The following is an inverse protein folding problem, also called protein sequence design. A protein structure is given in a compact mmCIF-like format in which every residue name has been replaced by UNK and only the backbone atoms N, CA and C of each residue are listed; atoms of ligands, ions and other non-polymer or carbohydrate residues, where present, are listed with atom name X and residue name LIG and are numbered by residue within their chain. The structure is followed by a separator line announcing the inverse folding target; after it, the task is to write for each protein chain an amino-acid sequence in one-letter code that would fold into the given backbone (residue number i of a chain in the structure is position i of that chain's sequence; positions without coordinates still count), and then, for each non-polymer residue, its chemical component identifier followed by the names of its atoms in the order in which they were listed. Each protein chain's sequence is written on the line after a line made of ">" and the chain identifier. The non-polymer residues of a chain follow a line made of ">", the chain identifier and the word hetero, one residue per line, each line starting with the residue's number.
data_IF_654337406986
#
_entry.id   IF_654337406986
#
_cell.length_a   1.000
_cell.length_b   1.000
_cell.length_c   1.000
_cell.angle_alpha   90.00
_cell.angle_beta   90.00
_cell.angle_gamma   90.00
#
_symmetry.space_group_name_H-M   'P 1'
#
loop_
_entity.id
_entity.type
_entity.pdbx_description
1 polymer ?
#
# COMPACT_ATOMS: atom_id res chain seq x y z
N UNK A 1 33.13 -25.38 19.51
CA UNK A 1 32.56 -24.39 19.82
C UNK A 1 31.72 -24.02 20.51
N UNK A 2 31.35 -23.77 21.74
CA UNK A 2 30.52 -23.64 23.44
C UNK A 2 29.41 -22.51 22.41
N UNK A 3 27.68 -22.32 22.79
CA UNK A 3 27.03 -21.41 22.25
C UNK A 3 26.98 -19.69 23.08
N UNK A 4 28.06 -19.90 24.17
CA UNK A 4 28.32 -18.89 24.70
C UNK A 4 29.61 -18.08 23.91
N UNK A 5 29.98 -18.81 23.53
CA UNK A 5 31.21 -18.22 23.04
C UNK A 5 30.74 -17.41 21.13
N UNK A 6 29.92 -18.60 20.80
CA UNK A 6 29.07 -18.29 19.53
C UNK A 6 28.44 -16.93 19.81
N UNK A 7 27.61 -16.64 21.09
CA UNK A 7 26.82 -15.79 20.80
C UNK A 7 28.41 -14.22 21.34
N UNK A 8 28.99 -14.37 22.00
CA UNK A 8 30.01 -13.56 22.42
C UNK A 8 30.10 -12.92 20.94
N UNK A 9 30.81 -13.38 20.32
CA UNK A 9 31.64 -13.27 19.05
C UNK A 9 30.59 -12.30 18.06
N UNK A 10 29.05 -12.80 18.36
CA UNK A 10 28.01 -12.06 17.37
C UNK A 10 27.60 -10.46 17.88
N UNK A 11 28.26 -10.24 19.57
CA UNK A 11 28.26 -9.16 20.06
C UNK A 11 29.42 -8.46 20.06
N UNK A 12 30.64 -8.85 19.47
CA UNK A 12 31.64 -8.01 18.80
C UNK A 12 31.82 -7.83 17.53
N UNK A 13 30.36 -8.11 16.29
CA UNK A 13 30.65 -7.02 15.47
C UNK A 13 30.64 -5.61 15.59
N UNK A 14 31.86 -5.13 15.12
CA UNK A 14 32.14 -3.83 15.10
C UNK A 14 30.94 -2.94 14.23
N UNK A 15 30.86 -1.27 14.37
CA UNK A 15 30.25 -0.96 13.67
C UNK A 15 30.76 -0.69 12.15
N UNK A 16 32.06 -1.09 11.90
CA UNK A 16 32.99 -1.07 11.07
C UNK A 16 33.08 -2.33 10.17
N UNK A 17 32.35 -3.73 10.60
CA UNK A 17 32.12 -4.70 9.80
C UNK A 17 30.94 -4.69 9.12
N UNK A 18 31.15 -3.58 8.27
CA UNK A 18 30.07 -3.07 7.37
C UNK A 18 29.59 -3.86 6.49
N UNK A 19 28.61 -4.14 6.32
CA UNK A 19 27.91 -4.62 5.39
C UNK A 19 28.46 -4.68 3.82
N UNK A 20 29.47 -5.65 3.32
CA UNK A 20 29.65 -5.71 2.10
C UNK A 20 28.42 -5.55 1.10
N UNK A 21 28.59 -4.52 -0.01
CA UNK A 21 27.20 -4.17 -0.78
C UNK A 21 26.80 -5.14 -1.41
N UNK A 22 25.65 -5.57 -0.90
CA UNK A 22 24.89 -7.01 -1.42
C UNK A 22 23.64 -6.51 -2.01
N UNK A 23 24.24 -6.27 -3.24
CA UNK A 23 22.71 -5.92 -4.11
C UNK A 23 21.74 -7.24 -4.76
N UNK A 24 20.98 -7.26 -4.66
CA UNK A 24 20.12 -8.52 -5.85
C UNK A 24 20.07 -7.66 -6.85
N UNK A 25 19.62 -8.74 -7.67
CA UNK A 25 20.27 -8.58 -9.60
C UNK A 25 19.25 -7.41 -9.59
N UNK A 26 17.98 -7.63 -9.44
CA UNK A 26 16.92 -5.97 -9.78
C UNK A 26 17.88 -4.82 -9.19
N UNK A 27 18.75 -4.55 -7.93
CA UNK A 27 18.99 -3.37 -7.36
C UNK A 27 19.99 -3.16 -8.02
N UNK A 28 20.76 -4.27 -8.92
CA UNK A 28 22.13 -3.93 -9.46
C UNK A 28 22.03 -3.22 -10.80
N UNK A 29 20.84 -3.82 -11.34
CA UNK A 29 20.32 -3.13 -12.73
C UNK A 29 19.83 -1.52 -12.65
N UNK A 30 19.01 -1.53 -11.21
CA UNK A 30 18.55 0.11 -10.86
C UNK A 30 19.51 0.53 -10.75
N UNK A 31 20.61 0.57 -9.74
CA UNK A 31 21.74 1.48 -9.83
C UNK A 31 22.63 1.42 -11.21
N UNK A 32 22.80 0.43 -11.60
CA UNK A 32 23.37 0.39 -12.95
C UNK A 32 23.23 1.45 -14.22
N UNK A 33 21.24 1.21 -14.41
CA UNK A 33 20.98 1.76 -15.19
C UNK A 33 21.00 3.61 -15.08
N UNK A 34 21.47 4.19 -13.64
CA UNK A 34 21.51 5.56 -13.17
C UNK A 34 20.11 6.14 -13.35
N UNK A 35 18.97 5.25 -14.01
CA UNK A 35 17.41 5.86 -13.93
C UNK A 35 16.94 6.27 -12.36
N UNK A 36 16.13 7.13 -12.26
CA UNK A 36 15.70 7.31 -11.14
C UNK A 36 14.05 7.45 -11.60
N UNK A 37 13.48 7.41 -12.77
CA UNK A 37 12.29 7.00 -13.12
C UNK A 37 11.85 5.64 -13.14
N UNK A 38 10.43 5.58 -13.32
CA UNK A 38 9.69 4.23 -13.22
C UNK A 38 10.06 3.38 -11.79
N UNK A 39 10.56 3.97 -10.56
CA UNK A 39 11.01 3.21 -9.11
C UNK A 39 9.02 2.86 -8.92
N UNK A 40 8.87 1.68 -8.71
CA UNK A 40 7.64 1.53 -7.95
C UNK A 40 6.46 1.70 -8.88
N UNK A 41 6.40 2.05 -9.91
CA UNK A 41 5.49 2.75 -10.83
C UNK A 41 4.15 2.10 -10.55
N UNK A 42 4.04 0.89 -10.01
CA UNK A 42 2.30 0.36 -10.24
C UNK A 42 1.88 1.80 -9.19
N UNK A 43 0.14 1.56 -9.30
CA UNK A 43 -0.70 2.25 -8.38
C UNK A 43 -0.78 1.52 -7.42
N UNK A 44 -0.97 2.12 -5.95
CA UNK A 44 -0.25 1.79 -4.56
C UNK A 44 -1.22 1.05 -4.39
N UNK A 45 -2.66 1.17 -4.36
CA UNK A 45 -3.84 0.57 -3.76
C UNK A 45 -4.64 0.16 -4.91
N UNK A 46 -3.96 -1.43 -5.26
CA UNK A 46 -4.97 -1.57 -6.73
C UNK A 46 -6.40 -2.74 -6.78
N UNK A 47 -6.19 -2.18 -5.30
CA UNK A 47 -8.06 -2.81 -5.14
C UNK A 47 -8.83 -1.38 -4.80
N UNK A 48 -8.40 -0.39 -4.86
CA UNK A 48 -9.06 0.64 -5.04
C UNK A 48 -8.51 1.88 -6.31
N UNK A 49 -8.15 1.25 -7.52
CA UNK A 49 -7.89 1.78 -8.51
C UNK A 49 -8.38 3.21 -9.21
N UNK A 50 -7.42 4.22 -9.20
CA UNK A 50 -7.91 4.78 -10.32
C UNK A 50 -6.82 5.36 -11.31
N UNK A 51 -7.45 6.07 -12.67
CA UNK A 51 -6.17 6.28 -13.97
C UNK A 51 -5.71 7.71 -13.78
N UNK A 52 -6.39 8.47 -13.19
CA UNK A 52 -5.57 10.14 -12.97
C UNK A 52 -4.47 9.98 -11.16
N UNK A 53 -3.28 9.71 -11.46
CA UNK A 53 -2.50 9.71 -10.91
C UNK A 53 -0.83 9.86 -11.22
N UNK A 54 -0.42 10.56 -10.31
CA UNK A 54 1.16 10.61 -10.35
C UNK A 54 2.16 10.33 -9.58
N UNK A 55 2.78 9.03 -9.89
CA UNK A 55 4.18 8.79 -8.70
C UNK A 55 4.82 10.10 -8.27
N UNK A 56 5.78 10.11 -7.17
CA UNK A 56 6.54 10.59 -6.67
C UNK A 56 8.09 10.36 -6.21
N UNK A 57 7.96 9.11 -6.47
CA UNK A 57 8.85 7.88 -6.56
C UNK A 57 10.29 8.51 -7.17
N UNK A 58 11.11 8.30 -7.01
CA UNK A 58 12.77 8.53 -7.33
C UNK A 58 13.47 9.73 -6.81
N UNK A 59 13.86 10.37 -7.74
CA UNK A 59 14.74 11.13 -6.85
C UNK A 59 14.73 12.59 -6.44
N UNK A 60 15.14 12.77 -4.90
CA UNK A 60 14.43 13.53 -3.63
C UNK A 60 15.79 14.17 -3.66
N UNK A 61 15.67 15.73 -3.19
CA UNK A 61 16.96 15.98 -1.83
C UNK A 61 16.91 15.62 -0.85
N UNK A 62 17.85 15.39 0.19
CA UNK A 62 17.69 15.42 1.59
C UNK A 62 19.05 16.03 2.34
N UNK A 63 18.65 16.52 3.87
CA UNK A 63 19.38 16.77 4.30
C UNK A 63 19.08 16.32 6.11
N UNK A 64 20.47 15.95 6.72
CA UNK A 64 20.29 15.42 8.01
C UNK A 64 20.53 16.61 9.00
N UNK A 65 20.02 16.90 9.79
CA UNK A 65 19.90 18.19 10.57
C UNK A 65 19.69 17.62 12.31
N UNK A 66 20.41 18.13 13.57
CA UNK A 66 20.60 18.20 14.56
C UNK A 66 19.14 18.23 14.87
N UNK A 67 18.17 17.49 15.63
CA UNK A 67 17.04 18.05 16.05
C UNK A 67 16.96 18.91 17.89
N UNK A 68 17.63 19.99 17.96
CA UNK A 68 17.83 20.88 18.87
C UNK A 68 16.90 21.94 19.05
N UNK A 69 15.97 21.90 18.33
CA UNK A 69 14.62 22.68 18.68
C UNK A 69 14.58 24.29 18.03
N UNK A 70 16.07 24.56 17.10
CA UNK A 70 16.36 25.94 16.69
C UNK A 70 15.46 25.57 15.72
N UNK A 71 15.16 27.12 14.96
CA UNK A 71 14.71 27.41 13.33
C UNK A 71 15.27 26.84 12.58
N UNK A 72 16.73 26.52 12.50
CA UNK A 72 17.48 26.10 11.47
C UNK A 72 16.89 24.42 11.23
N UNK A 73 16.29 23.60 12.70
CA UNK A 73 15.86 22.50 12.35
C UNK A 73 14.59 21.71 12.31
N UNK A 74 13.44 23.33 12.50
CA UNK A 74 12.20 22.88 12.72
C UNK A 74 11.33 24.18 11.23
N UNK A 75 11.95 24.75 10.61
CA UNK A 75 11.38 25.70 9.59
C UNK A 75 11.71 24.93 7.87
N UNK A 76 11.40 24.44 7.20
CA UNK A 76 11.69 24.46 5.70
C UNK A 76 12.87 25.37 5.33
N UNK A 77 11.84 26.66 5.73
CA UNK A 77 12.59 28.13 4.64
C UNK A 77 14.52 28.09 5.06
N UNK A 78 15.14 27.35 6.02
CA UNK A 78 16.33 26.82 6.02
C UNK A 78 16.98 25.72 5.52
N UNK A 79 15.96 24.59 4.94
CA UNK A 79 16.25 23.31 4.10
C UNK A 79 17.53 23.66 3.25
N UNK A 80 18.82 22.96 3.30
CA UNK A 80 19.78 23.10 2.40
C UNK A 80 20.12 21.94 2.11
N UNK A 81 20.18 21.23 1.11
CA UNK A 81 20.44 19.86 0.48
C UNK A 81 21.57 19.56 0.41
N UNK A 82 22.16 18.59 1.13
CA UNK A 82 23.28 18.04 0.99
C UNK A 82 23.50 16.79 0.75
N UNK A 83 22.80 16.24 -0.45
CA UNK A 83 22.61 15.22 -1.71
C UNK A 83 21.17 15.00 -2.01
N UNK A 84 21.48 13.84 -2.93
CA UNK A 84 20.17 13.17 -2.99
C UNK A 84 20.10 11.93 -2.96
N UNK A 85 18.23 11.41 -2.57
CA UNK A 85 18.74 10.16 -2.17
C UNK A 85 17.11 9.68 -3.30
N UNK A 86 17.39 8.39 -3.18
CA UNK A 86 16.54 7.40 -4.31
C UNK A 86 14.86 6.97 -3.24
N UNK A 87 13.95 7.86 -3.25
CA UNK A 87 12.94 7.41 -2.77
C UNK A 87 12.14 6.51 -3.06
N UNK A 88 11.50 5.47 -2.80
CA UNK A 88 11.10 5.17 -1.13
C UNK A 88 12.16 4.00 -0.82
N UNK A 89 13.17 4.09 -0.90
CA UNK A 89 14.16 3.60 0.01
C UNK A 89 14.65 4.12 0.73
N UNK A 90 14.60 3.82 2.06
CA UNK A 90 15.07 4.28 3.36
C UNK A 90 16.48 4.83 3.61
N UNK A 91 17.26 6.26 4.46
CA UNK A 91 18.23 6.31 3.77
C UNK A 91 19.16 4.88 3.91
N UNK A 92 19.00 4.67 5.01
CA UNK A 92 20.16 3.00 5.40
C UNK A 92 20.17 2.03 4.60
N UNK A 93 19.01 1.94 3.74
CA UNK A 93 19.12 1.20 2.30
C UNK A 93 20.31 1.32 1.35
N UNK A 94 21.01 0.15 0.70
CA UNK A 94 21.80 0.55 -0.53
C UNK A 94 21.26 1.06 -1.62
N UNK A 95 20.39 1.33 -1.58
CA UNK A 95 19.24 1.14 -2.99
C UNK A 95 18.99 3.06 -3.15
N UNK A 96 19.00 3.81 -1.76
CA UNK A 96 18.52 4.98 -1.21
C UNK A 96 19.80 6.09 -1.81
N UNK A 97 21.20 5.47 -1.96
CA UNK A 97 22.30 5.83 -2.57
C UNK A 97 22.88 6.72 -1.07
N UNK A 98 22.59 7.51 -0.21
CA UNK A 98 22.40 7.91 0.81
C UNK A 98 23.26 6.86 2.19
N UNK A 99 23.02 5.74 2.22
CA UNK A 99 23.92 4.74 3.10
C UNK A 99 24.20 5.11 4.56
N UNK A 100 23.18 5.97 5.11
CA UNK A 100 23.72 6.75 6.51
C UNK A 100 21.96 6.03 7.49
N UNK A 101 22.09 5.99 8.69
CA UNK A 101 21.64 5.27 9.62
C UNK A 101 20.95 7.28 10.20
N UNK A 102 19.53 7.76 10.24
CA UNK A 102 19.29 8.60 11.24
C UNK A 102 19.47 8.39 12.46
N UNK A 103 19.75 9.15 13.09
CA UNK A 103 19.93 8.92 14.65
C UNK A 103 18.83 9.64 15.21
N UNK A 104 18.01 9.49 16.71
CA UNK A 104 16.94 9.83 17.25
C UNK A 104 17.30 11.10 17.19
N UNK A 105 18.94 11.70 17.76
CA UNK A 105 18.75 13.40 18.17
C UNK A 105 18.63 13.70 16.52
N UNK A 106 18.86 13.40 15.37
CA UNK A 106 18.56 14.09 14.12
C UNK A 106 16.87 14.07 13.76
N UNK A 107 16.49 15.12 12.53
CA UNK A 107 16.00 15.30 11.19
C UNK A 107 16.38 14.75 10.40
N UNK A 108 15.28 13.92 9.48
CA UNK A 108 15.70 13.80 8.16
C UNK A 108 15.16 14.69 7.40
N UNK A 109 15.20 15.49 6.61
CA UNK A 109 14.65 16.42 5.80
C UNK A 109 14.90 15.94 4.35
N UNK A 110 13.62 15.52 3.33
CA UNK A 110 13.11 15.49 2.32
C UNK A 110 12.48 16.63 1.63
N UNK A 111 13.27 17.27 0.11
CA UNK A 111 13.02 18.02 -1.13
C UNK A 111 12.52 17.48 -1.96
N UNK A 112 11.27 18.16 -2.35
CA UNK A 112 10.91 17.84 -4.35
C UNK A 112 10.39 19.05 -5.04
N UNK A 113 10.84 19.63 -5.60
CA UNK A 113 9.69 20.45 -6.70
C UNK A 113 8.99 19.78 -7.21
N UNK A 114 7.57 19.99 -7.02
CA UNK A 114 5.83 19.55 -7.43
C UNK A 114 5.96 20.77 -8.91
N UNK A 115 5.67 20.05 -9.71
CA UNK A 115 5.17 21.02 -11.81
C UNK A 115 3.73 20.71 -11.96
N UNK A 116 2.99 21.27 -12.35
CA UNK A 116 1.61 20.99 -12.64
C UNK A 116 1.54 21.27 -13.92
N UNK A 117 0.73 20.31 -14.88
CA UNK A 117 0.52 20.31 -16.09
C UNK A 117 -0.67 21.36 -16.22
N UNK A 118 -1.09 22.04 -17.89
CA UNK A 118 -2.18 22.80 -18.10
C UNK A 118 -3.67 21.76 -17.63
N UNK A 119 -3.54 20.16 -17.88
CA UNK A 119 -4.43 19.42 -17.34
C UNK A 119 -5.24 19.56 -15.83
N UNK A 120 -3.47 19.48 -14.96
CA UNK A 120 -4.00 19.34 -13.71
C UNK A 120 -4.44 21.23 -13.13
N UNK A 121 -4.24 21.83 -13.40
CA UNK A 121 -4.85 23.67 -13.35
C UNK A 121 -6.07 23.49 -13.68
N UNK A 122 -6.32 22.69 -15.34
CA UNK A 122 -7.72 22.72 -15.59
C UNK A 122 -8.57 22.22 -14.66
N UNK A 123 -8.41 20.30 -13.61
CA UNK A 123 -8.88 20.02 -13.03
C UNK A 123 -9.66 20.51 -11.63
N UNK A 124 -8.60 21.27 -11.26
CA UNK A 124 -8.47 22.46 -10.22
C UNK A 124 -9.61 23.45 -10.17
N UNK A 125 -9.43 23.93 -11.24
CA UNK A 125 -10.78 25.20 -12.07
C UNK A 125 -12.51 24.33 -12.25
N UNK A 126 -12.11 22.95 -12.15
CA UNK A 126 -13.15 22.30 -12.33
C UNK A 126 -13.82 21.51 -11.00
N UNK A 127 -13.01 21.81 -9.95
CA UNK A 127 -13.43 21.48 -7.95
C UNK A 127 -13.17 20.15 -8.02
N UNK A 128 -11.97 19.67 -8.81
CA UNK A 128 -11.18 18.26 -8.42
C UNK A 128 -10.07 18.82 -6.99
N UNK A 129 -10.51 17.64 -6.54
CA UNK A 129 -9.21 17.53 -4.95
C UNK A 129 -8.00 17.06 -5.68
N UNK A 130 -6.53 17.24 -5.47
CA UNK A 130 -5.68 16.79 -5.44
C UNK A 130 -5.04 16.21 -4.21
N UNK A 131 -5.25 15.15 -4.17
CA UNK A 131 -4.78 14.30 -2.73
C UNK A 131 -3.38 13.92 -2.75
N UNK A 132 -2.13 14.14 -2.04
CA UNK A 132 -0.70 13.34 -2.12
C UNK A 132 -1.20 12.53 -0.75
N UNK A 133 -0.53 11.27 -0.98
CA UNK A 133 -0.12 10.48 -0.53
C UNK A 133 1.13 9.61 -0.03
N UNK A 134 0.72 9.33 1.23
CA UNK A 134 2.60 8.81 1.72
C UNK A 134 1.96 6.89 2.12
N UNK A 135 2.36 6.42 1.82
CA UNK A 135 1.62 4.86 1.76
C UNK A 135 2.94 4.18 3.40
N UNK A 136 4.23 5.01 3.53
CA UNK A 136 4.48 4.98 4.74
C UNK A 136 6.09 5.70 4.84
N UNK A 137 6.05 5.99 6.16
CA UNK A 137 6.67 7.10 6.60
C UNK A 137 7.19 7.33 8.30
N UNK A 138 8.63 6.43 8.56
CA UNK A 138 8.83 5.78 9.59
C UNK A 138 9.82 7.26 10.35
N UNK A 139 9.35 7.51 11.10
CA UNK A 139 8.19 7.28 12.39
C UNK A 139 7.33 8.22 12.52
N UNK A 140 7.83 9.86 12.89
CA UNK A 140 6.77 11.16 12.64
C UNK A 140 7.17 11.95 11.72
N UNK A 141 6.56 12.04 10.66
CA UNK A 141 6.72 13.08 9.55
C UNK A 141 5.36 14.05 9.64
N UNK A 142 6.64 15.46 9.25
CA UNK A 142 5.85 16.97 9.41
C UNK A 142 5.89 17.07 7.68
N UNK A 143 4.88 17.61 7.24
CA UNK A 143 4.70 17.60 5.64
C UNK A 143 4.61 19.17 5.87
N UNK A 144 5.58 19.60 5.01
CA UNK A 144 5.17 21.39 3.99
C UNK A 144 5.31 21.47 2.92
N UNK A 145 4.35 22.49 1.94
CA UNK A 145 4.77 23.61 0.87
C UNK A 145 5.11 24.54 1.17
N UNK A 146 6.12 24.85 0.50
CA UNK A 146 6.89 25.77 0.76
C UNK A 146 7.26 26.17 2.47
N UNK A 147 6.72 26.99 3.08
CA UNK A 147 7.34 26.94 4.20
C UNK A 147 6.08 26.88 4.96
N UNK A 148 4.71 26.32 4.25
CA UNK A 148 2.92 26.26 5.21
C UNK A 148 3.62 24.68 5.42
N UNK A 149 3.22 24.05 6.71
CA UNK A 149 2.99 23.21 7.52
C UNK A 149 1.27 22.72 7.12
N UNK A 150 1.55 21.74 6.43
CA UNK A 150 0.32 21.07 5.77
C UNK A 150 -0.64 20.30 6.67
N UNK A 151 0.67 19.04 7.56
CA UNK A 151 0.74 18.15 8.65
C UNK A 151 0.98 17.79 8.94
N UNK A 152 0.77 16.82 10.17
CA UNK A 152 1.69 15.63 10.66
C UNK A 152 1.49 14.45 10.86
N UNK A 153 1.85 13.31 10.91
CA UNK A 153 1.76 11.65 10.83
C UNK A 153 2.55 11.32 11.73
N UNK A 154 2.12 10.80 12.55
CA UNK A 154 3.33 9.54 13.73
C UNK A 154 2.37 8.25 13.90
N UNK A 155 3.35 7.15 13.11
CA UNK A 155 3.40 5.92 12.94
C UNK A 155 4.02 5.45 11.71
N UNK A 156 5.10 4.62 11.73
CA UNK A 156 5.94 4.04 10.61
C UNK A 156 5.23 3.04 9.60
N UNK A 157 4.24 2.49 9.77
CA UNK A 157 3.59 1.60 8.76
C UNK A 157 1.91 1.90 8.80
N UNK A 158 1.50 3.18 8.40
CA UNK A 158 -0.13 3.45 8.10
C UNK A 158 0.17 4.59 7.03
N UNK A 159 -0.43 4.76 6.44
CA UNK A 159 -0.84 5.34 5.18
C UNK A 159 -1.21 6.63 5.61
N UNK A 160 -1.43 7.70 4.86
CA UNK A 160 -1.86 9.05 5.47
C UNK A 160 -1.67 9.94 4.73
N UNK A 161 -2.46 10.27 4.06
CA UNK A 161 -2.92 11.77 3.01
C UNK A 161 -2.99 13.07 3.63
N UNK A 162 -2.81 14.09 2.22
CA UNK A 162 -2.82 15.96 2.42
C UNK A 162 -4.09 15.77 1.33
N UNK A 163 -4.96 16.91 1.21
CA UNK A 163 -5.26 17.71 0.32
C UNK A 163 -4.35 18.68 0.10
N UNK A 164 -4.16 18.61 -1.10
CA UNK A 164 -2.81 19.81 -1.81
C UNK A 164 -3.49 20.63 -2.59
N UNK A 165 -4.52 20.74 -2.90
CA UNK A 165 -5.50 21.40 -4.30
C UNK A 165 -5.22 22.96 -3.93
N UNK A 166 -5.49 23.53 -2.88
CA UNK A 166 -4.94 25.40 -2.86
C UNK A 166 -3.61 25.46 -3.04
N UNK A 167 -2.45 24.19 -3.31
CA UNK A 167 -1.48 24.89 -3.96
C UNK A 167 -0.95 24.35 -4.76
N UNK A 168 -1.69 23.83 -6.13
CA UNK A 168 -1.87 23.54 -7.29
C UNK A 168 -2.09 24.79 -8.22
N UNK A 169 -0.37 25.36 -8.50
CA UNK A 169 -0.87 26.50 -9.51
C UNK A 169 0.34 26.16 -11.04
N UNK A 170 0.37 27.42 -11.66
CA UNK A 170 0.96 27.18 -13.00
C UNK A 170 2.76 27.31 -12.28
N UNK A 171 2.98 27.90 -10.99
CA UNK A 171 4.50 28.09 -10.53
C UNK A 171 4.78 26.52 -9.90
N UNK A 172 5.94 25.94 -9.77
CA UNK A 172 6.54 24.70 -8.90
C UNK A 172 6.22 25.24 -7.66
N UNK A 173 5.93 24.35 -7.10
CA UNK A 173 5.82 24.14 -5.11
C UNK A 173 6.63 23.65 -5.08
N UNK A 174 7.67 23.77 -3.71
CA UNK A 174 8.50 23.03 -3.28
C UNK A 174 7.74 22.18 -2.14
N UNK A 175 7.62 21.02 -2.03
CA UNK A 175 6.95 19.95 -1.25
C UNK A 175 8.41 18.92 0.29
N UNK A 176 8.22 19.88 1.40
CA UNK A 176 9.42 19.03 1.58
C UNK A 176 8.65 18.37 3.15
N UNK A 177 9.32 17.40 3.22
CA UNK A 177 8.80 16.31 4.23
C UNK A 177 10.05 16.06 5.76
N UNK A 178 10.01 16.55 7.02
CA UNK A 178 10.63 16.45 7.89
C UNK A 178 10.26 15.39 8.40
N UNK A 179 11.24 14.25 9.00
CA UNK A 179 11.58 13.09 9.58
C UNK A 179 11.92 12.84 10.88
N UNK A 180 11.19 12.46 11.69
CA UNK A 180 12.02 11.79 13.15
C UNK A 180 11.93 10.41 13.27
N UNK A 181 12.65 9.53 13.67
CA UNK A 181 12.49 8.31 14.28
C UNK A 181 13.67 7.99 15.43
N UNK A 182 12.98 7.67 16.68
CA UNK A 182 13.28 7.47 18.25
C UNK A 182 13.89 5.74 17.86
N UNK A 183 13.61 4.95 16.73
CA UNK A 183 13.63 3.84 16.75
C UNK A 183 13.48 2.93 18.06
N UNK A 184 14.33 1.93 18.55
CA UNK A 184 14.52 1.74 20.13
C UNK A 184 14.25 2.46 21.16
N UNK A 185 15.11 3.51 20.90
CA UNK A 185 14.62 4.49 22.17
C UNK A 185 13.35 4.75 22.36
N UNK A 186 11.84 4.95 21.68
CA UNK A 186 11.28 5.49 21.85
C UNK A 186 9.99 3.94 22.19
N UNK A 187 8.51 4.30 22.09
CA UNK A 187 7.60 3.21 22.36
C UNK A 187 6.81 3.33 21.27
N UNK A 188 7.18 3.97 19.82
CA UNK A 188 6.32 3.74 18.98
C UNK A 188 6.75 2.09 18.63
N UNK A 189 5.63 1.54 17.27
CA UNK A 189 5.97 0.27 16.56
C UNK A 189 7.47 0.41 15.85
N UNK A 190 8.04 -0.57 16.20
CA UNK A 190 9.72 -0.56 14.84
C UNK A 190 9.72 -2.22 14.47
N UNK A 191 9.17 -3.08 14.88
CA UNK A 191 9.23 -4.57 14.07
C UNK A 191 10.69 -4.96 14.79
N UNK A 192 11.53 -5.80 14.33
CA UNK A 192 13.27 -5.72 14.65
C UNK A 192 14.06 -5.16 14.77
N UNK A 193 13.47 -3.97 14.29
CA UNK A 193 14.87 -3.28 14.15
C UNK A 193 14.97 -2.27 15.16
N UNK A 194 16.32 -2.03 15.29
CA UNK A 194 17.44 -1.50 16.19
C UNK A 194 18.33 -0.72 15.99
N UNK A 195 18.69 0.19 16.60
CA UNK A 195 19.81 0.98 16.76
C UNK A 195 21.80 0.27 16.24
N UNK A 196 21.34 -0.66 17.53
CA UNK A 196 22.31 -2.02 17.66
C UNK A 196 21.97 -3.24 17.18
N UNK A 197 22.00 -3.33 15.60
CA UNK A 197 21.90 -4.65 15.08
C UNK A 197 22.63 -5.27 15.49
N UNK A 198 22.16 -6.91 15.19
CA UNK A 198 22.74 -8.25 15.71
C UNK A 198 22.06 -9.12 16.02
N UNK A 199 22.36 -10.56 16.11
CA UNK A 199 21.70 -11.53 16.51
C UNK A 199 20.11 -11.52 15.47
N UNK A 200 18.49 -11.65 15.99
CA UNK A 200 17.49 -11.75 15.31
C UNK A 200 17.14 -10.59 15.31
N UNK A 201 18.09 -9.23 15.61
CA UNK A 201 17.24 -7.84 15.20
C UNK A 201 18.19 -7.46 13.96
N UNK A 202 17.29 -6.65 13.27
CA UNK A 202 17.78 -5.60 11.86
C UNK A 202 17.98 -4.47 12.20
N UNK A 203 18.94 -3.93 11.06
CA UNK A 203 18.90 -2.45 11.15
C UNK A 203 17.91 -1.30 11.68
N UNK A 204 18.21 -0.39 11.88
CA UNK A 204 17.09 0.75 11.79
C UNK A 204 17.12 1.31 10.23
N UNK A 205 15.62 1.30 10.33
CA UNK A 205 14.94 1.92 9.10
C UNK A 205 14.42 2.81 9.36
N UNK A 206 14.14 3.95 8.47
CA UNK A 206 13.73 5.54 9.14
C UNK A 206 13.35 6.33 7.86
N UNK A 207 12.50 6.97 8.03
CA UNK A 207 12.01 8.21 6.92
C UNK A 207 11.13 7.75 5.99
N UNK A 208 11.13 7.78 4.56
CA UNK A 208 9.81 7.30 3.49
C UNK A 208 10.30 6.29 3.04
N UNK A 209 9.86 5.22 3.44
CA UNK A 209 9.98 3.07 3.28
C UNK A 209 9.06 2.92 2.25
N UNK A 210 7.43 3.44 2.10
CA UNK A 210 6.79 3.31 0.58
C UNK A 210 6.37 4.07 -0.30
N UNK A 211 5.69 4.26 -1.29
CA UNK A 211 5.45 4.95 -2.35
C UNK A 211 4.90 6.58 -1.88
N UNK A 212 4.83 7.35 -2.29
CA UNK A 212 4.56 8.93 -2.57
C UNK A 212 4.10 8.98 -3.69
N UNK A 213 2.93 9.70 -3.63
CA UNK A 213 2.23 9.85 -4.94
C UNK A 213 1.11 10.98 -5.13
N UNK A 214 0.47 11.26 -5.62
CA UNK A 214 -0.68 11.93 -5.94
C UNK A 214 -2.18 11.63 -6.95
N UNK A 215 -2.77 11.77 -6.81
CA UNK A 215 -4.62 11.37 -7.44
C UNK A 215 -5.09 12.78 -7.59
N UNK A 216 -5.92 12.96 -8.77
CA UNK A 216 -7.43 13.78 -8.58
C UNK A 216 -8.32 13.01 -8.13
N UNK A 217 -8.99 13.74 -7.41
CA UNK A 217 -10.11 13.28 -7.39
C UNK A 217 -11.57 13.95 -7.23
N UNK A 218 -13.00 13.50 -7.71
CA UNK A 218 -14.07 14.72 -7.56
C UNK A 218 -14.38 14.99 -6.21
N UNK A 219 -15.30 16.34 -6.13
CA UNK A 219 -15.36 16.81 -4.58
C UNK A 219 -16.33 15.57 -3.60
N UNK A 220 -16.80 14.88 -4.05
CA UNK A 220 -17.18 13.76 -3.16
C UNK A 220 -16.84 12.41 -4.21
N UNK A 221 -15.88 11.35 -3.47
CA UNK A 221 -15.13 10.34 -3.78
C UNK A 221 -15.39 9.38 -2.81
N UNK A 222 -15.11 8.52 -3.03
CA UNK A 222 -14.67 6.97 -2.20
C UNK A 222 -13.45 6.94 -1.89
N UNK A 223 -13.45 7.14 -0.51
CA UNK A 223 -12.11 7.45 0.51
C UNK A 223 -11.58 6.67 0.47
N UNK A 224 -12.45 5.33 0.71
CA UNK A 224 -12.00 3.65 0.98
C UNK A 224 -13.35 3.08 1.06
N UNK A 225 -13.39 2.15 0.70
CA UNK A 225 -14.25 0.45 1.05
C UNK A 225 -13.56 -0.63 1.63
N UNK A 226 -14.58 -1.24 3.12
CA UNK A 226 -14.71 -2.46 3.07
C UNK A 226 -15.44 -3.75 2.20
N UNK A 227 -14.49 -4.43 1.94
CA UNK A 227 -15.32 -5.45 0.95
C UNK A 227 -15.35 -6.91 1.73
N UNK A 228 -16.58 -7.32 2.12
CA UNK A 228 -16.74 -8.72 2.71
C UNK A 228 -17.19 -9.70 2.14
N UNK A 229 -17.13 -10.70 1.44
CA UNK A 229 -17.78 -11.73 0.91
C UNK A 229 -18.60 -12.59 2.33
N UNK A 230 -19.53 -12.88 1.48
CA UNK A 230 -20.87 -13.90 2.06
C UNK A 230 -21.07 -15.08 1.98
N UNK A 231 -19.88 -15.97 1.63
CA UNK A 231 -19.73 -16.73 0.53
C UNK A 231 -21.33 -18.12 0.73
N UNK A 232 -21.54 -18.31 2.11
CA UNK A 232 -22.80 -19.09 1.82
C UNK A 232 -24.29 -18.70 1.15
N UNK A 233 -24.12 -17.26 1.32
CA UNK A 233 -25.02 -16.19 0.68
C UNK A 233 -25.07 -15.81 -0.71
N UNK A 234 -24.10 -16.35 -1.59
CA UNK A 234 -23.74 -15.68 -3.01
C UNK A 234 -23.92 -14.15 -2.93
N UNK A 235 -22.67 -13.94 -2.18
CA UNK A 235 -23.33 -11.90 -2.50
C UNK A 235 -21.87 -11.97 -1.45
N UNK A 236 -21.72 -10.51 -1.68
CA UNK A 236 -20.63 -9.51 -1.26
C UNK A 236 -20.76 -8.61 -0.52
N UNK A 237 -20.61 -7.89 0.54
CA UNK A 237 -21.11 -6.48 1.16
C UNK A 237 -19.80 -5.32 0.85
N UNK A 238 -20.31 -4.61 0.30
CA UNK A 238 -19.23 -3.02 0.05
C UNK A 238 -19.77 -2.53 1.59
N UNK A 239 -19.03 -1.55 2.27
CA UNK A 239 -19.36 -0.17 3.36
C UNK A 239 -18.35 0.66 2.49
N UNK A 240 -18.38 1.53 1.60
CA UNK A 240 -18.44 2.85 1.00
C UNK A 240 -17.85 3.68 1.88
N UNK A 241 -16.91 4.92 2.29
CA UNK A 241 -16.68 5.48 2.98
C UNK A 241 -16.71 6.87 2.12
N UNK A 242 -16.96 8.00 2.18
CA UNK A 242 -17.36 9.38 1.67
C UNK A 242 -17.47 10.50 2.07
N UNK A 243 -17.17 11.87 1.89
CA UNK A 243 -17.56 13.13 2.70
C UNK A 243 -19.14 12.85 2.62
N UNK A 244 -19.88 12.91 1.39
CA UNK A 244 -21.59 12.84 1.25
C UNK A 244 -22.27 11.55 0.91
N UNK A 245 -23.22 11.66 0.93
CA UNK A 245 -23.84 10.34 0.48
C UNK A 245 -23.34 10.36 -1.19
N UNK A 246 -23.59 9.24 -1.71
CA UNK A 246 -23.69 9.33 -3.43
C UNK A 246 -25.35 9.36 -3.57
N UNK A 247 -25.31 10.24 -4.79
CA UNK A 247 -26.60 10.16 -5.87
C UNK A 247 -26.50 9.01 -6.87
N UNK A 248 -26.04 8.68 -7.21
CA UNK A 248 -25.89 7.35 -8.23
C UNK A 248 -24.83 6.56 -7.85
N UNK A 249 -24.52 5.25 -7.55
CA UNK A 249 -24.02 4.31 -7.52
C UNK A 249 -24.09 2.80 -8.51
N UNK A 250 -23.17 2.45 -9.04
CA UNK A 250 -23.20 1.57 -10.25
C UNK A 250 -22.00 0.29 -10.22
N UNK A 251 -22.20 -0.58 -9.91
CA UNK A 251 -20.90 -2.11 -9.73
C UNK A 251 -21.17 -2.59 -10.51
N UNK A 252 -19.87 -2.49 -12.08
CA UNK A 252 -20.00 -3.65 -13.09
C UNK A 252 -18.93 -4.54 -12.50
N UNK A 253 -19.60 -5.52 -12.38
CA UNK A 253 -18.82 -6.74 -12.22
C UNK A 253 -18.44 -7.90 -13.05
N UNK A 254 -17.22 -8.17 -13.76
CA UNK A 254 -17.11 -9.38 -14.46
C UNK A 254 -17.49 -10.55 -14.27
N UNK A 255 -17.94 -11.44 -13.88
CA UNK A 255 -18.57 -12.84 -14.01
C UNK A 255 -18.24 -13.60 -14.80
N UNK A 256 -17.42 -14.42 -14.67
CA UNK A 256 -17.11 -15.26 -15.74
C UNK A 256 -18.29 -16.37 -16.48
N UNK A 257 -18.20 -16.75 -17.62
CA UNK A 257 -18.74 -17.54 -18.23
C UNK A 257 -18.08 -19.36 -17.32
N UNK A 258 -19.44 -19.95 -17.65
CA UNK A 258 -18.84 -21.28 -17.17
C UNK A 258 -18.08 -22.25 -17.49
N UNK A 259 -17.63 -21.99 -19.05
CA UNK A 259 -16.79 -22.28 -19.66
C UNK A 259 -15.08 -21.90 -19.35
N UNK A 260 -14.90 -20.54 -18.16
CA UNK A 260 -13.72 -20.19 -18.02
C UNK A 260 -13.28 -18.94 -18.52
N UNK A 261 -14.19 -18.74 -19.67
CA UNK A 261 -14.05 -17.54 -20.59
C UNK A 261 -14.37 -15.84 -20.12
N UNK A 262 -14.05 -14.89 -19.81
CA UNK A 262 -14.08 -13.62 -19.51
C UNK A 262 -14.95 -13.34 -20.73
N UNK A 263 -16.46 -12.99 -20.13
CA UNK A 263 -16.92 -12.33 -21.27
C UNK A 263 -16.36 -11.22 -22.05
N UNK A 264 -16.10 -11.68 -23.58
CA UNK A 264 -15.25 -10.06 -24.00
C UNK A 264 -16.55 -9.17 -24.05
N UNK A 265 -16.44 -8.21 -24.19
CA UNK A 265 -16.60 -6.39 -23.25
C UNK A 265 -17.96 -6.30 -24.93
N UNK A 266 -17.81 -7.47 -25.98
CA UNK A 266 -18.65 -7.20 -27.51
C UNK A 266 -19.53 -8.43 -27.52
N UNK A 267 -19.67 -9.20 -26.71
CA UNK A 267 -21.04 -10.31 -27.05
C UNK A 267 -22.13 -9.82 -25.99
N UNK A 268 -23.14 -9.24 -26.01
CA UNK A 268 -24.62 -8.99 -25.31
C UNK A 268 -25.10 -9.94 -24.72
N UNK A 269 -24.57 -10.06 -23.30
CA UNK A 269 -25.11 -10.13 -22.07
C UNK A 269 -24.13 -10.24 -20.92
N UNK A 270 -24.19 -9.27 -20.27
CA UNK A 270 -23.05 -9.20 -18.98
C UNK A 270 -24.23 -9.65 -17.96
N UNK A 271 -23.86 -10.98 -17.55
CA UNK A 271 -24.58 -11.22 -16.22
C UNK A 271 -24.79 -10.16 -15.19
N UNK A 272 -25.23 -9.86 -15.12
CA UNK A 272 -24.89 -8.23 -13.85
C UNK A 272 -25.24 -9.49 -12.16
N UNK A 273 -24.42 -8.55 -11.22
CA UNK A 273 -25.35 -9.04 -10.08
C UNK A 273 -26.23 -8.37 -9.39
N UNK A 274 -27.20 -8.36 -8.83
CA UNK A 274 -27.83 -8.31 -8.24
C UNK A 274 -27.64 -6.74 -7.34
N UNK A 275 -27.67 -5.52 -7.37
CA UNK A 275 -27.32 -4.72 -6.66
C UNK A 275 -28.41 -4.20 -5.44
N UNK A 276 -28.16 -3.90 -4.35
CA UNK A 276 -29.05 -3.06 -2.98
C UNK A 276 -28.48 -2.35 -2.36
N UNK A 277 -28.66 -1.44 -2.45
CA UNK A 277 -27.83 -0.36 -0.78
C UNK A 277 -29.38 -0.83 -0.15
N UNK A 278 -28.55 -0.98 1.21
CA UNK A 278 -29.31 -1.42 2.52
C UNK A 278 -28.89 -0.56 3.36
N UNK A 279 -28.19 0.54 3.91
CA UNK A 279 -28.23 1.85 4.85
C UNK A 279 -27.13 2.53 4.25
N UNK A 280 -27.39 4.06 4.78
CA UNK A 280 -26.31 5.38 4.83
C UNK A 280 -26.38 5.32 6.36
N UNK A 281 -25.55 5.74 6.60
CA UNK A 281 -24.92 6.68 8.16
C UNK A 281 -23.60 7.22 8.10
N UNK A 282 -24.24 8.28 8.59
CA UNK A 282 -22.73 9.16 9.30
C UNK A 282 -21.73 8.82 10.25
N UNK A 283 -20.94 9.01 10.70
CA UNK A 283 -20.04 8.19 11.66
C UNK A 283 -19.40 9.81 12.54
N UNK A 284 -18.85 9.73 13.37
CA UNK A 284 -18.49 10.99 14.75
C UNK A 284 -17.65 12.09 13.54
N UNK A 285 -16.62 11.60 13.05
CA UNK A 285 -15.88 12.63 11.69
C UNK A 285 -16.72 13.02 10.80
N UNK A 286 -18.33 12.65 10.39
CA UNK A 286 -18.99 13.80 9.81
C UNK A 286 -18.99 12.67 8.13
N UNK A 287 -17.89 11.64 8.53
CA UNK A 287 -17.89 10.69 7.18
C UNK A 287 -19.51 9.94 6.41
N UNK A 288 -19.65 9.79 5.45
CA UNK A 288 -20.73 9.21 5.68
C UNK A 288 -20.34 7.39 4.66
N UNK A 289 -20.63 6.33 5.47
CA UNK A 289 -20.89 5.47 5.14
C UNK A 289 -21.77 4.26 4.68
N UNK A 290 -21.88 4.04 3.55
CA UNK A 290 -22.97 3.49 2.11
C UNK A 290 -22.82 1.96 2.11
N UNK A 291 -23.82 1.34 2.77
CA UNK A 291 -23.59 -0.16 2.58
C UNK A 291 -23.95 -0.71 1.26
N UNK A 292 -23.72 -1.52 0.75
CA UNK A 292 -24.53 -2.20 -0.67
C UNK A 292 -24.17 -3.44 -0.63
N UNK A 293 -24.77 -4.36 -1.29
CA UNK A 293 -24.60 -5.68 -1.54
C UNK A 293 -25.02 -6.37 -2.73
N UNK A 294 -23.83 -6.81 -3.42
CA UNK A 294 -24.07 -7.16 -4.73
C UNK A 294 -24.38 -8.56 -4.65
N UNK A 295 -25.15 -9.22 -5.32
CA UNK A 295 -25.52 -10.82 -5.13
C UNK A 295 -25.59 -11.38 -6.48
N UNK A 296 -24.76 -12.76 -6.48
CA UNK A 296 -24.90 -13.40 -7.82
C UNK A 296 -26.09 -13.85 -8.22
N UNK A 297 -26.18 -13.77 -9.61
CA UNK A 297 -27.49 -14.68 -10.48
C UNK A 297 -28.03 -15.83 -10.02
N UNK A 298 -28.85 -16.33 -9.45
CA UNK A 298 -29.05 -17.48 -9.09
C UNK A 298 -29.13 -18.84 -10.62
N UNK A 299 -29.43 -18.13 -11.77
CA UNK A 299 -29.26 -18.63 -13.38
C UNK A 299 -27.41 -19.21 -13.38
N UNK A 300 -27.13 -18.51 -12.96
CA UNK A 300 -25.41 -19.11 -12.82
C UNK A 300 -24.91 -20.41 -12.07
N UNK A 301 -24.45 -21.36 -12.22
CA UNK A 301 -24.48 -22.95 -11.97
C UNK A 301 -22.42 -23.16 -12.04
N UNK A 302 -21.81 -23.10 -11.70
CA UNK A 302 -20.85 -23.58 -12.08
C UNK A 302 -20.56 -25.24 -11.23
N UNK A 303 -20.21 -25.90 -12.13
CA UNK A 303 -19.85 -27.22 -11.92
C UNK A 303 -18.50 -27.14 -11.18
N UNK A 304 -18.55 -27.84 -10.45
CA UNK A 304 -16.81 -28.53 -9.61
C UNK A 304 -16.53 -29.03 -10.90
N UNK A 305 -14.80 -28.64 -10.80
CA UNK A 305 -14.38 -29.23 -12.28
C UNK A 305 -13.16 -29.72 -11.86
N UNK A 306 -12.83 -29.74 -10.66
CA UNK A 306 -11.98 -31.31 -9.36
C UNK A 306 -13.14 -31.09 -7.78
N UNK A 307 -13.36 -32.17 -8.15
CA UNK A 307 -13.83 -32.88 -6.91
C UNK A 307 -13.35 -32.69 -5.65
N UNK A 308 -12.38 -32.28 -5.73
CA UNK A 308 -12.24 -31.33 -4.16
C UNK A 308 -12.67 -30.44 -4.27
N UNK A 309 -13.42 -29.42 -5.13
CA UNK A 309 -13.23 -27.88 -4.87
C UNK A 309 -15.09 -27.54 -4.38
N UNK A 310 -15.71 -28.29 -4.27
CA UNK A 310 -16.99 -28.04 -4.01
C UNK A 310 -18.26 -29.57 -3.85
N UNK A 311 -19.05 -29.22 -2.54
CA UNK A 311 -19.77 -30.49 -2.35
C UNK A 311 -20.92 -30.20 -3.32
N UNK A 312 -21.06 -28.87 -3.61
CA UNK A 312 -22.56 -28.60 -4.43
C UNK A 312 -22.55 -27.34 -5.34
N UNK A 313 -23.28 -27.98 -6.25
CA UNK A 313 -22.88 -26.54 -7.44
C UNK A 313 -23.34 -24.68 -6.86
N UNK A 314 -22.09 -24.41 -6.48
CA UNK A 314 -22.74 -22.33 -6.08
C UNK A 314 -22.51 -21.52 -7.43
N UNK A 315 -23.10 -20.37 -6.99
CA UNK A 315 -23.72 -19.22 -8.25
C UNK A 315 -22.14 -18.61 -8.77
N UNK A 316 -21.06 -18.55 -8.13
CA UNK A 316 -20.11 -18.44 -8.15
C UNK A 316 -18.92 -19.29 -8.28
N UNK A 317 -17.51 -18.68 -8.68
CA UNK A 317 -16.18 -19.36 -8.66
C UNK A 317 -15.84 -19.03 -7.43
N UNK A 318 -15.33 -19.89 -6.37
CA UNK A 318 -14.72 -20.21 -5.24
C UNK A 318 -12.83 -19.56 -5.06
N UNK A 319 -12.42 -18.63 -4.37
CA UNK A 319 -11.03 -19.09 -4.43
C UNK A 319 -10.52 -19.57 -3.47
N UNK A 320 -9.01 -20.51 -3.75
CA UNK A 320 -8.48 -20.95 -2.94
C UNK A 320 -7.33 -20.72 -3.94
N UNK A 321 -5.65 -21.09 -3.27
CA UNK A 321 -4.40 -20.75 -3.63
C UNK A 321 -4.02 -21.57 -4.74
N UNK A 322 -4.78 -22.66 -5.23
CA UNK A 322 -4.81 -23.70 -6.18
C UNK A 322 -5.82 -22.65 -7.40
N UNK A 323 -6.78 -22.41 -7.16
CA UNK A 323 -7.76 -21.64 -7.69
C UNK A 323 -7.78 -20.19 -7.49
N UNK A 324 -6.52 -19.36 -7.75
CA UNK A 324 -7.13 -17.97 -7.03
C UNK A 324 -7.90 -16.86 -7.87
N UNK A 325 -8.67 -17.58 -8.32
CA UNK A 325 -9.84 -16.48 -8.75
C UNK A 325 -10.74 -15.15 -8.22
N UNK A 326 -10.32 -13.92 -8.99
CA UNK A 326 -10.27 -13.04 -8.66
C UNK A 326 -11.72 -12.42 -9.84
N UNK A 327 -12.64 -11.23 -8.75
CA UNK A 327 -14.26 -11.19 -9.46
C UNK A 327 -13.46 -9.65 -9.92
N UNK A 328 -13.10 -8.69 -10.57
CA UNK A 328 -12.50 -7.84 -11.19
C UNK A 328 -14.10 -6.83 -11.35
N UNK A 329 -14.24 -5.64 -10.74
CA UNK A 329 -15.05 -4.61 -10.48
C UNK A 329 -14.47 -3.00 -11.00
N UNK A 330 -15.83 -2.63 -11.78
CA UNK A 330 -16.02 -1.10 -11.86
C UNK A 330 -16.61 -0.24 -10.86
N UNK A 331 -16.81 0.49 -10.17
CA UNK A 331 -17.15 1.32 -8.92
C UNK A 331 -17.93 2.68 -9.73
N UNK A 332 -18.69 3.05 -10.56
CA UNK A 332 -19.14 4.27 -11.00
C UNK A 332 -20.16 5.03 -9.16
N UNK A 333 -19.68 6.33 -8.79
CA UNK A 333 -20.52 6.96 -7.63
C UNK A 333 -20.12 8.01 -7.61
N UNK A 334 -21.22 8.38 -8.31
CA UNK A 334 -21.07 10.38 -9.22
C UNK A 334 -20.09 10.34 -10.17
N UNK A 335 -19.16 11.32 -9.81
CA UNK A 335 -18.18 11.08 -10.66
C UNK A 335 -16.54 10.74 -10.91
N UNK A 336 -16.63 9.97 -9.82
CA UNK A 336 -15.40 9.32 -9.71
C UNK A 336 -15.82 7.45 -9.82
N UNK A 337 -15.18 7.21 -10.28
CA UNK A 337 -14.39 5.79 -11.29
C UNK A 337 -13.65 5.04 -10.53
N UNK A 338 -13.92 4.43 -9.74
CA UNK A 338 -12.91 2.56 -8.98
C UNK A 338 -13.00 1.59 -9.63
N UNK A 339 -11.88 1.09 -10.01
CA UNK A 339 -11.44 -0.41 -9.78
C UNK A 339 -11.03 -0.71 -9.43
N UNK A 340 -11.19 -2.45 -8.82
CA UNK A 340 -11.29 -2.89 -8.15
C UNK A 340 -11.25 -4.00 -7.79
N UNK A 341 -10.77 -5.47 -7.15
CA UNK A 341 -11.34 -7.34 -7.49
C UNK A 341 -11.83 -7.29 -6.07
N UNK A 342 -12.52 -8.39 -5.97
CA UNK A 342 -12.97 -9.35 -4.67
C UNK A 342 -13.07 -10.98 -4.80
N UNK A 343 -12.49 -11.35 -3.93
CA UNK A 343 -12.80 -13.02 -3.99
C UNK A 343 -13.58 -13.62 -3.39
N UNK A 344 -14.46 -14.56 -3.72
CA UNK A 344 -15.53 -15.61 -2.70
C UNK A 344 -14.60 -16.43 -2.06
N UNK A 345 -14.64 -16.27 -0.87
CA UNK A 345 -13.92 -17.61 0.05
C UNK A 345 -14.31 -16.85 1.45
N UNK A 346 -14.79 -18.26 2.28
CA UNK A 346 -14.77 -18.34 3.67
C UNK A 346 -13.43 -18.95 4.30
N UNK A 347 -13.05 -18.37 5.70
CA UNK A 347 -12.92 -19.24 6.78
C UNK A 347 -13.87 -19.81 7.84
N UNK A 348 -13.37 -20.73 8.54
CA UNK A 348 -14.07 -21.50 9.55
C UNK A 348 -13.35 -22.60 10.23
N UNK A 349 -13.90 -22.77 11.46
CA UNK A 349 -13.04 -23.76 12.16
C UNK A 349 -14.27 -25.18 12.06
N UNK A 350 -14.03 -26.34 11.64
CA UNK A 350 -15.65 -26.86 11.30
C UNK A 350 -14.47 -28.64 12.23
N UNK A 351 -16.05 -29.19 12.80
CA UNK A 351 -15.30 -30.99 13.21
C UNK A 351 -15.10 -31.98 11.85
N UNK A 352 -13.73 -32.35 11.63
CA UNK A 352 -13.99 -33.47 11.18
C UNK A 352 -14.78 -34.62 11.01
N UNK A 353 -14.48 -35.24 10.22
CA UNK A 353 -15.72 -37.22 10.42
C UNK A 353 -15.15 -37.79 11.84
N UNK A 354 -14.16 -37.30 12.66
CA UNK A 354 -13.64 -37.46 14.12
C UNK A 354 -14.41 -36.73 15.14
N UNK A 355 -14.33 -35.69 14.80
CA UNK A 355 -15.10 -34.83 15.65
C UNK A 355 -13.30 -33.52 16.12
N UNK A 356 -13.26 -33.81 15.21
CA UNK A 356 -11.66 -32.98 15.81
C UNK A 356 -11.68 -31.86 14.60
N UNK A 357 -11.82 -30.03 15.79
CA UNK A 357 -12.05 -28.78 14.72
C UNK A 357 -10.90 -28.67 13.75
N UNK A 358 -10.59 -27.99 12.71
CA UNK A 358 -9.73 -28.09 11.53
C UNK A 358 -9.87 -26.76 11.05
N UNK A 359 -9.21 -26.49 10.62
CA UNK A 359 -9.40 -24.81 9.74
C UNK A 359 -9.26 -25.57 8.40
N UNK A 360 -10.61 -24.44 8.09
CA UNK A 360 -11.56 -25.28 6.84
C UNK A 360 -11.43 -23.63 5.90
N UNK A 361 -11.02 -23.66 4.64
CA UNK A 361 -11.29 -22.56 3.58
C UNK A 361 -12.59 -23.16 2.66
N UNK A 362 -13.22 -22.51 2.18
CA UNK A 362 -14.70 -22.91 2.25
C UNK A 362 -15.40 -24.57 2.51
N UNK A 363 -15.65 -24.17 3.91
CA UNK A 363 -15.74 -25.58 4.16
C UNK A 363 -15.30 -26.83 4.31
N UNK A 364 -13.95 -26.39 3.78
CA UNK A 364 -13.19 -27.99 3.86
C UNK A 364 -12.03 -28.02 4.52
N UNK A 365 -11.55 -28.98 5.07
CA UNK A 365 -10.44 -29.12 5.70
C UNK A 365 -9.47 -28.93 4.94
N UNK A 366 -8.59 -27.61 5.51
CA UNK A 366 -7.21 -27.41 4.78
C UNK A 366 -6.06 -27.12 5.35
N UNK A 367 -5.18 -27.88 4.97
CA UNK A 367 -3.44 -27.80 5.00
C UNK A 367 -2.75 -26.48 5.26
N UNK A 368 -2.49 -25.49 6.37
CA UNK A 368 -2.07 -24.51 5.66
C UNK A 368 -0.72 -24.73 5.69
N UNK A 369 -0.21 -24.51 4.57
CA UNK A 369 1.11 -25.03 4.08
C UNK A 369 2.08 -23.79 3.78
N UNK A 370 2.83 -22.95 4.66
CA UNK A 370 3.65 -21.52 4.54
C UNK A 370 4.95 -21.69 5.19
N UNK A 371 5.20 -20.54 4.26
CA UNK A 371 7.12 -20.04 4.63
C UNK A 371 7.03 -18.95 5.53
N UNK A 372 8.31 -18.77 5.94
CA UNK A 372 8.40 -17.17 7.00
C UNK A 372 8.94 -16.34 5.91
N UNK A 373 8.70 -15.70 5.79
CA UNK A 373 8.88 -14.47 5.61
C UNK A 373 9.08 -13.17 6.01
N UNK A 374 10.27 -12.88 5.92
CA UNK A 374 10.64 -11.27 7.20
C UNK A 374 10.44 -10.12 6.28
N UNK A 375 10.30 -9.93 4.74
CA UNK A 375 9.49 -8.97 4.22
C UNK A 375 10.62 -8.17 4.21
N UNK A 376 12.39 -8.46 3.87
CA UNK A 376 13.51 -7.37 3.85
C UNK A 376 14.48 -8.19 2.59
N UNK A 377 15.01 -7.33 2.15
CA UNK A 377 16.03 -7.61 0.69
C UNK A 377 16.91 -7.07 1.65
N UNK A 378 18.21 -7.65 0.84
CA UNK A 378 19.55 -6.37 1.16
C UNK A 378 19.87 -5.31 1.11
N UNK A 379 19.64 -4.77 -0.02
CA UNK A 379 19.62 -3.81 -0.85
C UNK A 379 18.52 -2.73 -0.55
N UNK A 380 17.00 -2.95 -0.44
CA UNK A 380 16.18 -2.17 -0.11
C UNK A 380 15.87 -1.98 0.97
N UNK A 381 15.74 -2.91 2.30
CA UNK A 381 15.43 -3.24 3.17
C UNK A 381 14.28 -3.87 2.95
N UNK A 382 13.25 -3.17 3.91
CA UNK A 382 11.93 -3.51 3.43
C UNK A 382 11.09 -2.98 2.48
N UNK A 383 11.66 -2.15 1.93
CA UNK A 383 11.34 -1.97 0.17
C UNK A 383 12.16 -3.07 -0.36
N UNK A 384 11.04 -3.12 -1.57
CA UNK A 384 11.96 -4.17 -2.47
C UNK A 384 11.97 -3.28 -4.19
N UNK A 385 13.32 -3.74 -4.67
CA UNK A 385 13.88 -3.25 -5.61
C UNK A 385 12.77 -2.76 -6.72
N UNK A 386 12.22 -3.56 -7.22
CA UNK A 386 11.18 -3.47 -7.88
C UNK A 386 10.27 -4.45 -7.92
N UNK A 387 8.97 -4.49 -8.74
CA UNK A 387 7.51 -5.12 -8.65
C UNK A 387 8.12 -7.14 -8.87
N UNK A 388 8.56 -6.76 -10.10
CA UNK A 388 9.21 -8.34 -10.31
C UNK A 388 10.29 -9.06 -9.40
N UNK A 389 10.76 -8.45 -8.02
CA UNK A 389 11.12 -8.71 -6.93
C UNK A 389 10.61 -9.74 -6.54
N UNK A 390 9.19 -8.94 -6.17
CA UNK A 390 8.22 -9.64 -5.35
C UNK A 390 7.48 -10.56 -5.79
N UNK A 391 7.23 -10.52 -7.57
CA UNK A 391 6.70 -11.90 -8.19
C UNK A 391 7.61 -12.63 -8.27
N UNK A 392 9.17 -12.71 -8.54
CA UNK A 392 10.11 -13.61 -8.50
C UNK A 392 9.63 -14.87 -6.80
N UNK A 393 10.46 -14.28 -5.57
CA UNK A 393 9.97 -14.85 -4.41
C UNK A 393 8.50 -14.99 -4.29
N UNK A 394 7.42 -14.76 -4.62
CA UNK A 394 5.97 -15.27 -4.72
C UNK A 394 5.81 -16.73 -5.38
N UNK A 395 6.81 -16.79 -6.91
CA UNK A 395 6.68 -17.60 -7.74
C UNK A 395 7.45 -19.04 -6.98
N UNK A 396 8.78 -18.83 -6.22
CA UNK A 396 9.94 -19.72 -5.59
C UNK A 396 8.39 -20.92 -4.98
#
# INVERSE_FOLDING_TARGET
>A
MNLKDAAANLNQAHPEDILHPLYTLWGESLVRSGSYDDILPEYPRPQMKRTDYHMLNGLWEYAFVPADGSSSSEDSAYFTAQGSIRVPFSPEALLSGVHRRLEPTEYLWYHRELSFSTKELSQKEENMHCILHFDAVDQEATVFLGTKKLGTHSGGYLPFSLDITEYVNADPVSLYVKVRDLTDTGYATRGKQTLNRGGMFYTAQSGIWQSVWYEWVPENYVINYKITPQYDKASVTFVLCSLKPFNHLEFRVNIPSCDGTLAQENTGSLTRMRERKISEQQDSFGLTHTTVVLSFPASVTYSATDPADAPEPVNFKPWSPEYPWLYPFTLDADSDTVDGYFAMRCYSVEPDSKGIPRFCLNHRPYFLHGILDQGYWSDGLMTAPCDEAFVYDISL
#
